data_IF_122996949232
#
_entry.id   IF_122996949232
#
_cell.length_a   1.000
_cell.length_b   1.000
_cell.length_c   1.000
_cell.angle_alpha   90.00
_cell.angle_beta   90.00
_cell.angle_gamma   90.00
#
_symmetry.space_group_name_H-M   'P 1'
#
loop_
_entity.id
_entity.type
_entity.pdbx_description
1 polymer ?
#
# COMPACT_ATOMS: atom_id res chain seq x y z
N UNK A 1 0.27 42.02 -29.77
CA UNK A 1 1.09 40.12 -29.64
C UNK A 1 2.26 40.50 -29.05
N UNK A 2 2.56 39.32 -27.98
CA UNK A 2 3.84 38.72 -27.40
C UNK A 2 4.44 38.61 -28.53
N UNK A 3 5.98 39.22 -28.68
CA UNK A 3 7.07 38.46 -29.84
C UNK A 3 7.32 37.30 -29.00
N UNK A 4 7.37 36.05 -30.26
CA UNK A 4 7.85 34.95 -29.64
C UNK A 4 8.92 34.39 -30.16
N UNK A 5 10.01 33.91 -28.87
CA UNK A 5 11.50 33.93 -29.05
C UNK A 5 11.69 32.29 -28.65
N UNK A 6 11.91 31.23 -29.85
CA UNK A 6 12.39 30.21 -29.43
C UNK A 6 13.86 30.16 -28.89
N UNK A 7 14.09 29.40 -27.65
CA UNK A 7 15.44 29.26 -27.35
C UNK A 7 15.87 27.29 -27.31
N UNK A 8 16.86 27.05 -27.80
CA UNK A 8 16.97 25.16 -28.00
C UNK A 8 17.73 25.04 -27.20
N UNK A 9 17.95 25.79 -26.13
CA UNK A 9 18.76 24.90 -24.50
C UNK A 9 18.50 23.49 -24.17
N UNK A 10 18.67 22.79 -23.90
CA UNK A 10 18.79 21.40 -23.26
C UNK A 10 18.09 22.09 -21.63
N UNK A 11 16.74 22.02 -21.46
CA UNK A 11 16.44 22.42 -20.48
C UNK A 11 15.13 21.13 -20.27
N UNK A 12 15.31 20.63 -18.86
CA UNK A 12 13.74 20.10 -18.19
C UNK A 12 12.70 20.77 -17.65
N UNK A 13 11.48 20.53 -17.90
CA UNK A 13 10.33 20.76 -16.70
C UNK A 13 10.58 20.21 -14.95
N UNK A 14 11.12 19.55 -15.17
CA UNK A 14 11.07 18.32 -14.21
C UNK A 14 12.27 18.81 -12.98
N UNK A 15 12.76 19.71 -12.85
CA UNK A 15 14.11 19.66 -11.75
C UNK A 15 14.25 19.37 -10.38
N UNK A 16 13.04 19.61 -10.03
CA UNK A 16 13.03 18.98 -8.50
C UNK A 16 13.01 17.07 -8.38
N UNK A 17 12.60 16.29 -9.61
CA UNK A 17 13.18 15.33 -9.54
C UNK A 17 14.46 14.38 -9.22
N UNK A 18 15.36 14.99 -9.88
CA UNK A 18 16.86 14.83 -9.98
C UNK A 18 17.44 14.63 -7.97
N UNK A 19 16.48 15.72 -7.49
CA UNK A 19 16.64 15.02 -5.85
C UNK A 19 16.37 13.93 -5.25
N UNK A 20 14.84 13.98 -6.44
CA UNK A 20 14.53 12.41 -5.88
C UNK A 20 14.83 11.02 -6.42
N UNK A 21 15.52 11.21 -7.41
CA UNK A 21 16.66 10.21 -7.88
C UNK A 21 17.83 9.81 -7.18
N UNK A 22 18.28 11.58 -6.83
CA UNK A 22 19.43 11.14 -5.92
C UNK A 22 19.13 10.30 -4.28
N UNK A 23 18.18 10.72 -4.08
CA UNK A 23 17.98 10.24 -2.62
C UNK A 23 17.28 8.81 -2.69
N UNK A 24 16.49 8.47 -3.99
CA UNK A 24 16.12 7.26 -4.17
C UNK A 24 17.83 6.06 -4.11
N UNK A 25 18.57 6.35 -4.69
CA UNK A 25 19.59 5.89 -5.62
C UNK A 25 20.30 5.91 -4.02
N UNK A 26 20.80 6.62 -3.06
CA UNK A 26 21.62 6.64 -1.45
C UNK A 26 21.08 5.95 -0.66
N UNK A 27 18.91 5.75 -0.82
CA UNK A 27 18.57 4.79 0.05
C UNK A 27 18.61 3.71 -0.04
N UNK A 28 17.83 3.43 -1.55
CA UNK A 28 17.36 2.50 -2.17
C UNK A 28 18.12 1.22 -2.79
N UNK A 29 19.23 1.96 -3.55
CA UNK A 29 19.71 1.22 -4.41
C UNK A 29 20.54 -0.27 -4.22
N UNK A 30 21.09 0.20 -3.24
CA UNK A 30 22.09 -0.78 -2.70
C UNK A 30 21.52 -2.20 -1.74
N UNK A 31 20.32 -1.77 -1.20
CA UNK A 31 19.58 -2.63 -1.17
C UNK A 31 18.19 -3.94 -1.95
N UNK A 32 17.90 -2.73 -2.89
CA UNK A 32 17.78 -3.33 -3.97
C UNK A 32 18.43 -4.56 -4.59
N UNK A 33 19.65 -4.58 -5.30
CA UNK A 33 20.31 -4.72 -5.72
C UNK A 33 20.81 -5.79 -4.93
N UNK A 34 21.07 -5.95 -3.83
CA UNK A 34 21.55 -7.27 -2.83
C UNK A 34 20.19 -8.19 -2.35
N UNK A 35 18.97 -7.77 -2.72
CA UNK A 35 17.74 -8.47 -2.60
C UNK A 35 17.07 -9.47 -3.47
N UNK A 36 17.68 -8.61 -4.75
CA UNK A 36 16.95 -9.15 -6.17
C UNK A 36 18.18 -9.75 -6.63
N UNK A 37 19.70 -9.41 -6.37
CA UNK A 37 20.70 -9.56 -6.85
C UNK A 37 21.13 -9.02 -8.02
N UNK A 38 22.29 -9.17 -8.44
CA UNK A 38 22.95 -8.09 -10.02
C UNK A 38 22.01 -8.59 -11.12
N UNK A 39 21.57 -7.69 -12.05
CA UNK A 39 20.40 -8.09 -13.14
C UNK A 39 22.03 -8.43 -14.21
N UNK A 40 23.09 -7.60 -14.30
CA UNK A 40 23.69 -7.64 -15.03
C UNK A 40 25.40 -7.37 -14.67
N UNK A 41 26.18 -8.18 -15.36
CA UNK A 41 27.58 -8.43 -14.76
C UNK A 41 28.51 -7.42 -15.39
N UNK A 42 28.17 -6.75 -16.29
CA UNK A 42 28.95 -5.94 -17.30
C UNK A 42 28.06 -4.61 -18.33
N UNK A 43 27.24 -4.97 -18.94
CA UNK A 43 26.74 -3.96 -19.39
C UNK A 43 24.82 -4.33 -19.68
N UNK A 44 24.27 -3.32 -18.99
CA UNK A 44 22.88 -3.23 -18.82
C UNK A 44 22.84 -2.30 -17.32
N UNK A 45 21.24 -2.38 -17.22
CA UNK A 45 20.65 -1.89 -16.04
C UNK A 45 20.29 -2.87 -14.86
N UNK A 46 20.95 -2.38 -13.82
CA UNK A 46 20.66 -3.28 -12.51
C UNK A 46 18.70 -3.14 -12.23
N UNK A 47 18.56 -3.66 -11.28
CA UNK A 47 17.06 -3.57 -10.95
C UNK A 47 16.75 -2.23 -10.28
N UNK A 48 17.58 -1.67 -9.36
CA UNK A 48 17.59 -0.31 -8.71
C UNK A 48 17.26 0.43 -9.45
N UNK A 49 18.05 0.76 -10.80
CA UNK A 49 18.02 1.80 -12.04
C UNK A 49 16.60 1.47 -12.92
N UNK A 50 16.50 0.64 -12.73
CA UNK A 50 15.12 -0.02 -13.64
C UNK A 50 13.88 0.54 -12.46
N UNK A 51 14.05 0.01 -11.09
CA UNK A 51 12.77 0.59 -10.23
C UNK A 51 12.63 2.09 -10.48
N UNK A 52 13.94 2.87 -10.28
CA UNK A 52 13.58 4.21 -10.59
C UNK A 52 13.49 4.81 -11.79
N UNK A 53 13.62 4.11 -12.61
CA UNK A 53 13.29 4.76 -14.12
C UNK A 53 11.41 4.45 -13.72
N UNK A 54 10.91 3.57 -13.67
CA UNK A 54 9.58 3.03 -13.28
C UNK A 54 9.22 4.46 -12.51
N UNK A 55 9.52 4.50 -11.25
CA UNK A 55 9.19 5.56 -9.75
C UNK A 55 9.03 7.26 -10.65
N UNK A 56 10.35 7.82 -11.96
CA UNK A 56 10.11 8.73 -11.91
C UNK A 56 8.91 9.21 -13.50
N UNK A 57 8.33 7.93 -13.15
CA UNK A 57 6.85 7.92 -14.22
C UNK A 57 5.76 8.67 -13.42
N UNK A 58 5.46 8.36 -12.30
CA UNK A 58 4.45 8.71 -11.41
C UNK A 58 4.86 10.33 -10.69
N UNK A 59 6.60 10.39 -10.66
CA UNK A 59 7.08 11.54 -9.87
C UNK A 59 6.72 12.54 -10.85
N UNK A 60 6.63 12.16 -11.85
CA UNK A 60 6.12 13.26 -13.37
C UNK A 60 5.16 13.60 -13.77
N UNK A 61 4.24 12.97 -13.23
CA UNK A 61 2.90 12.69 -13.44
C UNK A 61 2.26 12.26 -14.90
N UNK A 62 2.97 11.26 -15.08
CA UNK A 62 2.70 9.79 -16.12
C UNK A 62 1.53 9.23 -15.26
N UNK A 63 1.57 7.59 -16.22
CA UNK A 63 0.24 6.96 -15.71
C UNK A 63 0.10 5.64 -16.14
N UNK A 64 1.58 5.41 -17.26
CA UNK A 64 1.30 4.12 -17.70
C UNK A 64 2.77 4.02 -18.26
N UNK A 65 3.17 2.72 -18.56
CA UNK A 65 5.08 2.33 -18.76
C UNK A 65 5.84 2.95 -19.50
N UNK A 66 4.89 3.45 -20.94
CA UNK A 66 5.79 4.01 -21.88
C UNK A 66 5.51 5.13 -22.01
N UNK A 67 5.27 6.29 -21.08
CA UNK A 67 5.86 7.58 -20.79
C UNK A 67 7.23 7.59 -20.49
N UNK A 68 7.74 6.35 -19.95
CA UNK A 68 8.99 6.72 -19.36
C UNK A 68 9.92 6.84 -20.88
N UNK A 69 9.05 6.34 -21.78
CA UNK A 69 10.12 6.24 -23.38
C UNK A 69 9.56 7.20 -23.95
N UNK A 70 8.45 7.62 -24.14
CA UNK A 70 7.62 8.34 -25.02
C UNK A 70 7.89 9.60 -24.70
N UNK A 71 7.64 10.63 -23.17
CA UNK A 71 7.81 11.95 -23.08
C UNK A 71 8.94 11.91 -21.87
N UNK A 72 9.26 10.98 -21.15
CA UNK A 72 10.16 11.43 -19.93
C UNK A 72 11.56 11.47 -20.35
N UNK A 73 12.12 10.40 -21.01
CA UNK A 73 13.34 9.68 -21.37
C UNK A 73 14.52 10.45 -22.10
N UNK A 74 13.88 12.17 -22.72
CA UNK A 74 14.81 13.17 -23.22
C UNK A 74 15.34 14.01 -22.03
N UNK A 75 13.67 13.96 -20.79
CA UNK A 75 14.36 15.08 -19.87
C UNK A 75 15.49 13.99 -18.48
N UNK A 76 14.71 13.24 -18.28
CA UNK A 76 15.34 12.25 -17.06
C UNK A 76 17.04 11.62 -17.87
N UNK A 77 17.31 11.96 -19.01
CA UNK A 77 18.50 11.60 -19.63
C UNK A 77 19.52 12.70 -19.27
N UNK A 78 18.97 14.18 -18.74
CA UNK A 78 20.13 14.86 -18.70
C UNK A 78 20.49 15.15 -17.52
N UNK A 79 20.42 14.07 -16.85
CA UNK A 79 20.99 13.80 -15.38
C UNK A 79 22.42 13.10 -15.79
N UNK A 80 23.85 13.97 -14.99
CA UNK A 80 25.33 13.30 -15.41
C UNK A 80 25.54 11.92 -15.03
N UNK A 81 25.41 11.52 -13.78
CA UNK A 81 25.49 10.57 -13.76
C UNK A 81 24.31 8.93 -13.40
N UNK A 82 23.16 9.53 -12.89
CA UNK A 82 22.37 8.12 -13.07
C UNK A 82 21.31 8.29 -14.37
N UNK A 83 21.06 6.55 -14.51
CA UNK A 83 20.81 6.68 -16.11
C UNK A 83 19.57 6.22 -15.86
N UNK A 84 18.57 5.95 -16.83
CA UNK A 84 16.84 5.72 -17.21
C UNK A 84 17.10 5.08 -18.25
N UNK A 85 16.20 3.71 -18.27
CA UNK A 85 16.08 2.89 -19.05
C UNK A 85 14.45 2.80 -19.75
N UNK A 86 14.43 2.63 -20.63
CA UNK A 86 13.23 2.34 -21.51
C UNK A 86 12.10 2.00 -20.80
N UNK A 87 10.89 1.87 -21.17
CA UNK A 87 9.81 0.87 -21.06
C UNK A 87 9.57 -0.51 -21.21
N UNK A 88 10.26 -0.61 -22.39
CA UNK A 88 10.82 -1.71 -23.11
C UNK A 88 11.81 -2.78 -21.86
N UNK A 89 12.45 -1.80 -21.23
CA UNK A 89 13.49 -2.82 -19.99
C UNK A 89 12.80 -3.12 -18.81
N UNK A 90 11.63 -1.69 -18.17
CA UNK A 90 11.00 -1.98 -16.93
C UNK A 90 9.88 -3.23 -17.66
N UNK A 91 9.43 -3.20 -18.59
CA UNK A 91 8.58 -4.65 -19.03
C UNK A 91 9.04 -5.47 -18.64
N UNK A 92 10.32 -5.99 -19.49
CA UNK A 92 11.18 -6.98 -18.74
C UNK A 92 11.51 -7.42 -18.05
N UNK A 93 12.00 -6.60 -16.94
CA UNK A 93 12.58 -6.55 -15.67
C UNK A 93 10.85 -7.18 -14.45
N UNK A 94 9.99 -6.63 -15.09
CA UNK A 94 8.96 -7.31 -14.59
C UNK A 94 8.34 -8.88 -14.99
N UNK A 95 8.89 -9.45 -15.88
CA UNK A 95 8.50 -10.13 -16.42
C UNK A 95 9.80 -11.54 -15.61
N UNK A 96 11.06 -10.71 -15.74
CA UNK A 96 12.14 -11.75 -15.17
C UNK A 96 12.30 -11.64 -13.63
N UNK A 97 11.42 -10.57 -13.12
CA UNK A 97 11.13 -11.00 -11.25
C UNK A 97 9.66 -11.81 -11.08
N UNK A 98 9.21 -12.29 -11.84
CA UNK A 98 8.01 -13.05 -12.00
C UNK A 98 7.94 -14.06 -11.41
N UNK A 99 7.16 -14.65 -10.78
CA UNK A 99 7.17 -15.96 -9.63
C UNK A 99 6.43 -16.73 -10.21
N UNK A 100 6.36 -17.93 -10.32
CA UNK A 100 4.98 -19.51 -10.69
C UNK A 100 3.71 -18.31 -9.73
N UNK A 101 2.41 -18.74 -10.22
CA UNK A 101 0.76 -19.31 -9.19
C UNK A 101 1.17 -20.28 -8.58
N UNK A 102 0.52 -20.34 -7.60
CA UNK A 102 0.37 -21.54 -6.82
C UNK A 102 -1.39 -21.66 -7.00
N UNK A 103 -1.52 -22.94 -7.74
CA UNK A 103 -3.30 -23.64 -7.55
C UNK A 103 -3.65 -24.06 -6.34
N UNK A 104 -4.40 -23.35 -6.07
CA UNK A 104 -5.31 -24.14 -5.01
C UNK A 104 -6.98 -24.76 -5.51
N UNK A 105 -6.99 -26.00 -5.16
CA UNK A 105 -8.00 -26.82 -5.46
C UNK A 105 -9.07 -26.81 -4.50
N UNK A 106 -10.11 -26.38 -4.52
CA UNK A 106 -11.39 -26.61 -3.02
C UNK A 106 -12.26 -27.69 -3.37
N UNK A 107 -12.55 -28.25 -1.84
CA UNK A 107 -13.72 -29.64 -2.20
C UNK A 107 -14.41 -29.83 -3.30
N UNK A 108 -15.35 -28.35 -3.67
CA UNK A 108 -15.84 -28.33 -5.18
C UNK A 108 -14.85 -28.34 -6.13
N UNK A 109 -13.54 -28.93 -6.18
CA UNK A 109 -13.00 -28.84 -7.71
C UNK A 109 -13.18 -27.74 -8.70
N UNK A 110 -12.79 -26.85 -8.14
CA UNK A 110 -12.86 -25.63 -8.50
C UNK A 110 -11.34 -24.91 -8.15
N UNK A 111 -10.62 -24.62 -9.01
CA UNK A 111 -9.50 -24.12 -8.60
C UNK A 111 -9.15 -22.56 -8.32
N UNK A 112 -8.04 -22.29 -7.50
CA UNK A 112 -8.06 -21.05 -7.65
C UNK A 112 -6.50 -20.68 -8.13
N UNK A 113 -5.99 -19.53 -8.63
CA UNK A 113 -4.52 -18.89 -8.53
C UNK A 113 -4.14 -17.84 -6.92
N UNK A 114 -3.28 -17.95 -6.92
CA UNK A 114 -2.77 -17.07 -6.15
C UNK A 114 -1.29 -17.22 -6.08
N UNK A 115 -0.93 -15.27 -6.36
CA UNK A 115 1.08 -15.17 -6.48
C UNK A 115 1.68 -14.85 -5.30
N UNK A 116 2.52 -14.84 -4.71
CA UNK A 116 2.96 -14.93 -3.05
C UNK A 116 4.02 -13.77 -3.41
N UNK A 117 4.97 -14.00 -4.60
CA UNK A 117 5.87 -12.95 -5.15
C UNK A 117 6.79 -13.23 -3.87
N UNK A 118 7.33 -13.81 -3.14
CA UNK A 118 8.07 -14.14 -1.94
C UNK A 118 9.27 -12.86 -1.43
N UNK A 119 10.03 -13.27 -2.75
CA UNK A 119 11.44 -12.22 -3.11
C UNK A 119 10.99 -11.00 -2.82
N UNK A 120 10.01 -10.22 -3.83
CA UNK A 120 9.27 -9.24 -3.37
C UNK A 120 8.94 -8.28 -2.38
N UNK A 121 8.08 -9.23 -2.09
CA UNK A 121 7.43 -8.82 -0.25
C UNK A 121 8.44 -8.63 0.87
N UNK A 122 9.60 -9.60 0.83
CA UNK A 122 11.06 -8.91 1.07
C UNK A 122 11.59 -7.87 0.89
N UNK A 123 12.20 -7.84 -0.38
CA UNK A 123 12.39 -6.05 -1.03
C UNK A 123 11.48 -4.86 -0.41
N UNK A 124 10.19 -5.08 -0.29
CA UNK A 124 9.54 -4.20 0.30
C UNK A 124 9.71 -3.91 1.18
N UNK A 125 9.89 -5.21 2.40
CA UNK A 125 9.73 -4.77 4.15
C UNK A 125 11.48 -4.20 4.23
N UNK A 126 12.71 -4.59 3.31
CA UNK A 126 13.91 -4.43 3.63
C UNK A 126 14.28 -2.54 2.99
N UNK A 127 13.31 -2.15 1.95
CA UNK A 127 13.19 -0.90 1.74
C UNK A 127 12.76 0.11 2.93
N UNK A 128 11.56 -0.54 3.51
CA UNK A 128 10.84 0.36 4.20
C UNK A 128 11.96 0.44 5.59
N UNK A 129 12.56 -0.73 5.89
CA UNK A 129 13.82 -0.59 6.97
C UNK A 129 14.99 0.61 6.69
N UNK A 130 15.83 0.59 5.43
CA UNK A 130 15.97 1.47 4.80
C UNK A 130 15.48 2.86 4.61
N UNK A 131 14.86 3.22 4.56
CA UNK A 131 14.44 4.38 4.64
C UNK A 131 13.80 4.56 5.78
N UNK A 132 14.49 4.23 7.07
CA UNK A 132 13.92 4.14 8.49
C UNK A 132 12.37 4.81 8.80
N UNK A 133 11.58 3.83 8.08
CA UNK A 133 9.85 4.39 7.91
C UNK A 133 9.36 3.08 9.17
N UNK A 134 10.09 1.78 9.22
CA UNK A 134 10.07 1.30 10.31
C UNK A 134 11.92 0.40 10.85
N UNK A 135 11.32 0.10 12.42
CA UNK A 135 12.83 -0.10 13.27
C UNK A 135 12.49 -2.08 13.37
N UNK A 136 13.55 -2.40 13.59
CA UNK A 136 13.64 -3.68 14.02
C UNK A 136 13.42 -3.89 15.51
N UNK A 137 12.34 -4.64 15.96
CA UNK A 137 12.21 -4.74 17.30
C UNK A 137 11.03 -3.94 17.84
N UNK A 138 10.66 -3.04 17.29
CA UNK A 138 9.35 -2.21 17.40
C UNK A 138 8.09 -3.30 17.28
N UNK A 139 7.25 -2.68 18.07
CA UNK A 139 5.86 -2.93 18.18
C UNK A 139 4.64 -2.52 16.94
N UNK A 140 4.34 -3.28 15.93
CA UNK A 140 3.29 -2.39 14.95
C UNK A 140 1.72 -3.08 15.03
N UNK A 141 1.10 -1.81 14.60
CA UNK A 141 -0.38 -2.60 14.33
C UNK A 141 -0.51 -2.74 13.41
N UNK A 142 -0.95 -3.96 12.72
CA UNK A 142 -1.24 -4.63 11.00
C UNK A 142 -2.14 -4.68 10.98
N UNK A 143 -2.43 -3.89 9.69
CA UNK A 143 -4.19 -3.75 9.12
C UNK A 143 -4.21 -4.95 7.73
N UNK A 144 -5.40 -5.81 7.69
CA UNK A 144 -4.94 -6.77 6.46
C UNK A 144 -6.40 -6.22 5.61
N UNK A 145 -6.58 -6.11 4.64
CA UNK A 145 -7.47 -5.97 3.77
C UNK A 145 -7.61 -6.69 2.20
N UNK A 146 -8.68 -6.72 1.42
CA UNK A 146 -8.33 -7.11 0.09
C UNK A 146 -8.73 -6.02 -0.15
N UNK A 147 -8.32 -5.92 -1.48
CA UNK A 147 -7.70 -4.90 -2.59
C UNK A 147 -8.90 -5.34 -4.05
N UNK A 148 -10.08 -5.30 -4.24
CA UNK A 148 -10.08 -5.48 -6.05
C UNK A 148 -9.84 -4.57 -6.79
N UNK A 149 -9.15 -5.12 -7.68
CA UNK A 149 -8.47 -4.41 -9.20
C UNK A 149 -9.46 -4.65 -10.62
N UNK A 150 -10.09 -3.98 -10.98
CA UNK A 150 -10.78 -4.47 -12.03
C UNK A 150 -10.15 -4.39 -13.37
N UNK A 151 -9.79 -5.13 -13.94
CA UNK A 151 -9.06 -5.28 -15.54
C UNK A 151 -9.23 -6.47 -16.31
N UNK A 152 -9.21 -6.36 -17.41
CA UNK A 152 -9.65 -7.10 -18.24
C UNK A 152 -8.82 -8.39 -18.65
N UNK A 153 -7.57 -7.94 -18.01
CA UNK A 153 -6.88 -8.96 -18.29
C UNK A 153 -6.75 -10.29 -18.56
N UNK A 154 -5.39 -10.86 -19.90
CA UNK A 154 -6.40 -12.25 -20.21
C UNK A 154 -6.52 -13.28 -19.30
N UNK A 155 -6.05 -13.66 -18.04
CA UNK A 155 -6.36 -13.94 -17.37
C UNK A 155 -7.35 -13.73 -15.83
N UNK A 156 -7.81 -12.50 -16.10
CA UNK A 156 -8.79 -12.17 -15.24
C UNK A 156 -9.74 -13.00 -15.02
N UNK A 157 -10.55 -12.86 -13.87
CA UNK A 157 -11.65 -13.59 -13.32
C UNK A 157 -12.53 -12.64 -12.75
N UNK A 158 -13.90 -13.33 -12.77
CA UNK A 158 -15.27 -12.66 -12.17
C UNK A 158 -15.39 -12.23 -10.96
N UNK A 159 -15.44 -10.89 -10.90
CA UNK A 159 -15.75 -11.16 -8.92
C UNK A 159 -17.09 -10.60 -8.77
N UNK A 160 -17.22 -10.87 -7.32
CA UNK A 160 -18.44 -10.82 -6.64
C UNK A 160 -19.11 -9.32 -6.67
N UNK A 161 -17.93 -8.65 -7.09
CA UNK A 161 -18.49 -7.11 -7.05
C UNK A 161 -19.16 -7.07 -9.16
N UNK A 162 -19.17 -7.90 -9.64
CA UNK A 162 -19.87 -7.63 -11.14
C UNK A 162 -18.76 -7.69 -12.02
N UNK A 163 -17.53 -7.39 -11.85
CA UNK A 163 -16.48 -6.84 -12.94
C UNK A 163 -15.32 -8.31 -13.00
N UNK A 164 -14.46 -8.50 -14.20
CA UNK A 164 -13.47 -8.88 -14.22
C UNK A 164 -12.60 -7.80 -13.28
N UNK A 165 -11.58 -9.33 -12.68
CA UNK A 165 -10.45 -8.42 -12.26
C UNK A 165 -9.45 -9.34 -11.29
N UNK A 166 -8.56 -8.85 -10.14
CA UNK A 166 -7.95 -9.92 -9.33
C UNK A 166 -8.03 -9.39 -8.20
N UNK A 167 -7.96 -9.98 -6.98
CA UNK A 167 -8.20 -9.70 -5.83
C UNK A 167 -6.77 -9.42 -4.65
N UNK A 168 -6.19 -8.66 -4.57
CA UNK A 168 -4.92 -8.87 -3.88
C UNK A 168 -5.49 -8.48 -2.58
N UNK A 169 -4.78 -9.81 -1.48
CA UNK A 169 -4.44 -9.05 -0.43
C UNK A 169 -3.08 -8.54 0.47
N UNK A 170 -3.52 -7.07 0.91
CA UNK A 170 -2.90 -6.01 1.20
C UNK A 170 -2.64 -6.05 2.68
N UNK A 171 -1.03 -5.99 3.44
CA UNK A 171 -1.24 -5.44 4.42
C UNK A 171 -0.54 -4.72 4.59
N UNK A 172 -1.13 -3.76 6.03
CA UNK A 172 -0.61 -2.01 5.87
C UNK A 172 -0.25 -2.07 7.32
N UNK A 173 1.20 -1.35 7.69
CA UNK A 173 1.24 -0.62 9.24
C UNK A 173 1.30 0.37 8.58
N UNK A 174 0.26 1.70 9.68
CA UNK A 174 -0.33 2.67 9.22
C UNK A 174 -0.48 2.85 8.18
N UNK A 175 -0.10 4.14 7.17
CA UNK A 175 0.34 4.50 6.21
C UNK A 175 1.42 3.51 4.91
N UNK A 176 1.85 2.70 5.24
CA UNK A 176 2.67 1.51 4.97
C UNK A 176 1.91 0.62 4.29
N UNK A 177 2.58 0.44 3.01
CA UNK A 177 1.84 -1.33 2.40
C UNK A 177 3.24 -1.93 2.57
N UNK A 178 3.02 -2.65 3.80
CA UNK A 178 3.88 -4.04 4.44
C UNK A 178 3.78 -5.22 3.62
N UNK A 179 3.19 -5.38 2.53
CA UNK A 179 2.72 -7.37 1.92
C UNK A 179 1.48 -6.88 1.04
N UNK A 180 1.72 -7.95 0.18
CA UNK A 180 0.83 -7.74 -1.20
C UNK A 180 1.41 -9.06 -1.33
N UNK A 181 -0.22 -10.15 -1.59
CA UNK A 181 -0.18 -11.92 -2.30
C UNK A 181 -1.53 -11.32 -3.12
N UNK A 182 -1.06 -11.31 -4.32
CA UNK A 182 -2.45 -11.31 -5.73
C UNK A 182 -3.19 -12.69 -5.55
N UNK A 183 -4.28 -12.64 -6.30
CA UNK A 183 -5.21 -14.07 -6.16
C UNK A 183 -6.23 -13.61 -7.01
N UNK A 184 -6.49 -14.39 -8.08
CA UNK A 184 -7.70 -14.62 -8.80
C UNK A 184 -9.19 -13.91 -7.93
N UNK A 185 -9.69 -13.15 -8.99
CA UNK A 185 -10.63 -12.39 -8.86
C UNK A 185 -12.16 -12.92 -8.32
N UNK A 186 -12.61 -14.20 -8.53
CA UNK A 186 -13.49 -15.29 -7.96
C UNK A 186 -13.51 -16.05 -6.93
N UNK A 187 -11.96 -15.92 -6.44
CA UNK A 187 -11.81 -16.06 -4.85
C UNK A 187 -12.39 -15.88 -4.01
N UNK A 188 -13.35 -16.56 -2.66
CA UNK A 188 -13.69 -16.48 -1.69
C UNK A 188 -12.41 -15.78 -0.60
N UNK A 189 -13.45 -14.75 -0.31
CA UNK A 189 -12.14 -14.04 0.75
C UNK A 189 -11.82 -15.13 2.20
N UNK A 190 -12.17 -16.10 2.05
CA UNK A 190 -11.67 -16.97 3.36
C UNK A 190 -10.99 -17.95 2.78
N UNK A 191 -11.01 -18.39 1.55
CA UNK A 191 -10.11 -19.55 0.81
C UNK A 191 -8.97 -18.86 0.95
N UNK A 192 -7.53 -19.78 1.73
CA UNK A 192 -6.32 -20.08 2.13
C UNK A 192 -5.74 -18.84 2.95
N UNK A 193 -7.03 -17.80 3.12
CA UNK A 193 -6.50 -16.28 3.51
C UNK A 193 -5.92 -16.72 5.10
N UNK A 194 -5.76 -17.67 5.31
CA UNK A 194 -5.04 -18.39 6.56
C UNK A 194 -3.14 -17.90 6.24
N UNK A 195 -2.90 -19.08 5.03
CA UNK A 195 -2.11 -19.52 4.38
C UNK A 195 -1.28 -17.97 4.26
N UNK A 196 -2.21 -17.00 3.18
CA UNK A 196 -1.26 -15.40 3.09
C UNK A 196 -1.34 -15.24 4.32
N UNK A 197 -2.06 -14.90 5.67
CA UNK A 197 -1.73 -13.99 6.71
C UNK A 197 -0.37 -14.92 7.49
N UNK A 198 -0.38 -16.36 7.49
CA UNK A 198 0.93 -16.88 7.80
C UNK A 198 2.01 -16.42 7.17
N UNK A 199 2.48 -16.38 5.99
CA UNK A 199 3.45 -15.85 5.13
C UNK A 199 3.49 -14.15 5.43
N UNK A 200 2.54 -13.46 5.92
CA UNK A 200 2.65 -12.22 6.06
C UNK A 200 3.47 -12.29 7.31
N UNK A 201 3.11 -12.89 8.55
CA UNK A 201 3.73 -12.86 9.68
C UNK A 201 4.90 -13.60 9.98
N UNK A 202 5.22 -14.86 9.69
CA UNK A 202 6.61 -15.38 9.70
C UNK A 202 7.44 -14.07 8.67
N UNK A 203 6.94 -13.79 7.62
CA UNK A 203 8.02 -12.40 7.02
C UNK A 203 8.23 -11.35 7.95
N UNK A 204 7.31 -11.19 8.52
CA UNK A 204 7.18 -9.78 9.52
C UNK A 204 8.44 -10.39 10.51
N UNK A 205 8.17 -11.45 11.20
CA UNK A 205 8.68 -12.22 12.61
C UNK A 205 10.45 -11.97 11.96
N UNK A 206 10.61 -12.26 10.72
CA UNK A 206 12.41 -13.04 10.25
C UNK A 206 12.94 -11.72 9.88
N UNK A 207 12.21 -10.35 9.67
CA UNK A 207 12.66 -9.17 9.58
C UNK A 207 12.58 -8.26 11.01
N UNK A 208 12.04 -9.04 11.90
CA UNK A 208 12.11 -8.78 13.29
C UNK A 208 10.98 -7.65 13.59
N UNK A 209 10.10 -7.42 12.91
CA UNK A 209 8.53 -6.91 13.32
C UNK A 209 7.96 -7.59 14.43
N UNK A 210 7.25 -7.21 15.55
CA UNK A 210 6.62 -7.62 16.78
C UNK A 210 5.04 -7.31 15.97
N UNK A 211 4.45 -7.88 16.00
CA UNK A 211 2.67 -7.02 15.98
C UNK A 211 1.92 -7.12 17.28
N UNK A 212 1.81 -5.88 17.34
CA UNK A 212 1.46 -5.35 18.75
C UNK A 212 -0.24 -6.16 18.34
N UNK A 213 -0.81 -5.02 17.68
CA UNK A 213 -2.52 -5.51 17.45
C UNK A 213 -2.37 -5.86 15.91
N UNK A 214 -3.69 -6.69 15.73
CA UNK A 214 -4.23 -6.77 14.32
C UNK A 214 -5.46 -6.48 13.82
N UNK A 215 -5.67 -5.95 12.88
CA UNK A 215 -7.14 -5.23 12.34
C UNK A 215 -7.82 -6.19 11.31
N UNK A 216 -8.61 -6.59 10.79
CA UNK A 216 -9.04 -6.92 9.88
C UNK A 216 -10.80 -7.14 9.65
N UNK A 217 -11.59 -7.24 8.56
CA UNK A 217 -12.61 -7.26 8.47
C UNK A 217 -13.41 -8.36 8.32
N UNK A 218 -14.56 -8.80 8.66
CA UNK A 218 -15.56 -10.30 8.58
C UNK A 218 -14.95 -10.95 7.75
N UNK A 219 -14.44 -11.16 6.74
CA UNK A 219 -13.74 -11.96 5.90
C UNK A 219 -12.69 -12.73 6.82
N UNK A 220 -12.23 -12.05 7.43
CA UNK A 220 -11.27 -12.93 8.69
C UNK A 220 -11.68 -13.56 9.52
N UNK A 221 -13.39 -13.80 9.58
CA UNK A 221 -13.75 -14.46 10.90
C UNK A 221 -14.14 -15.32 10.53
N UNK A 222 -13.14 -16.46 10.53
CA UNK A 222 -13.51 -18.02 10.48
C UNK A 222 -12.52 -18.80 11.78
N UNK A 223 -12.75 -19.52 12.56
CA UNK A 223 -12.16 -20.11 13.39
C UNK A 223 -10.22 -20.28 12.77
N UNK A 224 -9.98 -21.37 12.09
CA UNK A 224 -8.96 -21.29 11.31
C UNK A 224 -7.72 -20.01 11.10
N UNK A 225 -8.47 -18.81 11.03
CA UNK A 225 -8.12 -17.50 10.78
C UNK A 225 -7.82 -17.12 11.74
N UNK A 226 -8.95 -16.92 13.10
CA UNK A 226 -8.48 -16.47 14.12
C UNK A 226 -7.41 -17.07 15.08
N UNK A 227 -7.36 -18.42 14.65
CA UNK A 227 -5.91 -18.88 15.20
C UNK A 227 -4.62 -19.40 14.94
N UNK A 228 -4.76 -18.72 13.73
CA UNK A 228 -3.64 -18.09 12.84
C UNK A 228 -3.11 -17.05 13.51
N UNK A 229 -3.67 -16.07 13.12
CA UNK A 229 -3.90 -14.75 13.96
C UNK A 229 -3.34 -14.52 15.29
N UNK A 230 -3.74 -15.26 16.60
CA UNK A 230 -3.62 -15.14 17.48
C UNK A 230 -1.81 -15.57 17.75
N UNK A 231 -1.29 -16.73 16.91
CA UNK A 231 -0.41 -16.99 16.91
C UNK A 231 0.68 -15.96 17.25
N UNK A 232 0.56 -14.85 16.56
CA UNK A 232 1.25 -13.97 15.79
C UNK A 232 1.24 -12.52 16.43
N UNK A 233 0.44 -12.06 16.94
CA UNK A 233 0.26 -11.04 17.33
C UNK A 233 -0.47 -10.84 19.09
N UNK A 234 -0.30 -9.92 19.47
CA UNK A 234 -0.79 -9.97 21.21
C UNK A 234 -2.07 -9.89 21.28
N UNK A 235 -2.72 -8.55 20.32
CA UNK A 235 -4.43 -8.52 20.53
C UNK A 235 -4.81 -8.41 18.88
N UNK A 236 -5.93 -8.89 18.60
CA UNK A 236 -6.48 -9.22 17.71
C UNK A 236 -8.09 -8.48 17.59
N UNK A 237 -8.20 -7.63 16.19
CA UNK A 237 -10.26 -7.19 16.03
C UNK A 237 -10.28 -7.04 14.68
N UNK A 238 -11.23 -8.15 14.94
CA UNK A 238 -12.14 -8.67 13.75
C UNK A 238 -13.21 -8.46 13.75
N UNK A 239 -14.21 -7.42 12.90
CA UNK A 239 -15.29 -7.93 12.83
C UNK A 239 -16.00 -8.97 12.26
N UNK A 240 -17.24 -9.41 12.92
CA UNK A 240 -17.88 -10.61 13.27
C UNK A 240 -18.63 -10.61 12.20
N UNK A 241 -19.02 -11.36 11.80
CA UNK A 241 -19.74 -12.01 10.31
C UNK A 241 -21.41 -11.90 11.71
N UNK A 242 -22.50 -11.96 10.45
CA UNK A 242 -23.87 -12.00 10.93
C UNK A 242 -23.85 -13.57 11.31
N UNK A 243 -23.83 -13.91 12.31
CA UNK A 243 -24.07 -15.26 13.29
C UNK A 243 -25.64 -15.31 13.98
N UNK A 244 -26.25 -16.05 13.96
CA UNK A 244 -27.97 -16.12 14.23
C UNK A 244 -27.66 -16.41 16.11
N UNK A 245 -26.62 -16.50 16.51
CA UNK A 245 -26.53 -16.96 17.77
C UNK A 245 -26.20 -16.23 18.19
N UNK A 246 -24.84 -15.42 17.74
CA UNK A 246 -24.55 -13.98 18.34
C UNK A 246 -25.77 -13.06 18.84
N UNK A 247 -26.98 -12.90 17.53
CA UNK A 247 -27.39 -11.56 18.03
C UNK A 247 -28.50 -12.21 18.71
N UNK A 248 -28.98 -13.40 19.01
CA UNK A 248 -29.30 -13.82 20.23
C UNK A 248 -29.66 -13.42 21.76
N UNK A 249 -27.76 -13.62 21.73
CA UNK A 249 -27.37 -13.18 22.83
C UNK A 249 -27.10 -11.32 23.16
N UNK A 250 -26.80 -10.89 21.59
CA UNK A 250 -27.01 -9.21 21.57
C UNK A 250 -28.57 -8.67 21.96
N UNK A 251 -29.37 -9.58 21.54
CA UNK A 251 -30.42 -8.84 21.65
C UNK A 251 -31.04 -8.93 23.14
N UNK A 252 -30.61 -9.94 23.96
CA UNK A 252 -31.35 -9.78 25.68
C UNK A 252 -29.97 -9.04 25.95
N UNK A 253 -29.31 -8.22 25.70
CA UNK A 253 -28.15 -7.77 26.34
C UNK A 253 -28.45 -6.53 27.13
N UNK A 254 -28.69 -6.08 28.20
CA UNK A 254 -28.91 -4.81 29.11
C UNK A 254 -28.15 -3.89 29.31
N UNK A 255 -27.99 -3.06 29.66
CA UNK A 255 -27.14 -1.56 30.45
C UNK A 255 -25.99 -1.35 29.11
N UNK A 256 -26.90 -0.79 28.26
CA UNK A 256 -26.14 0.02 26.86
C UNK A 256 -26.13 1.11 27.57
N UNK A 257 -24.54 1.65 27.06
CA UNK A 257 -24.11 2.84 27.52
C UNK A 257 -23.71 3.87 25.80
N UNK A 258 -24.53 4.99 25.93
CA UNK A 258 -24.39 6.06 25.02
C UNK A 258 -23.82 7.03 24.79
N UNK A 259 -22.96 6.53 23.66
CA UNK A 259 -21.42 7.20 24.03
C UNK A 259 -21.49 8.21 22.61
N UNK A 260 -21.07 9.24 22.53
CA UNK A 260 -20.74 9.93 21.11
C UNK A 260 -18.85 9.83 20.70
N UNK A 261 -19.18 9.30 19.12
CA UNK A 261 -17.61 9.00 18.71
C UNK A 261 -17.98 9.86 17.57
N UNK A 262 -17.36 10.97 17.20
CA UNK A 262 -16.98 11.53 16.04
C UNK A 262 -18.47 12.27 15.53
N UNK A 263 -19.04 12.86 16.25
CA UNK A 263 -19.77 13.47 16.07
C UNK A 263 -21.26 13.00 15.97
N UNK A 264 -21.09 11.46 16.10
CA UNK A 264 -22.21 10.45 15.67
C UNK A 264 -22.47 9.61 17.36
N UNK A 265 -24.08 9.71 17.83
CA UNK A 265 -24.08 8.89 19.07
C UNK A 265 -24.21 7.57 18.47
N UNK A 266 -23.70 6.72 19.75
CA UNK A 266 -23.51 5.33 19.17
C UNK A 266 -23.55 4.30 20.88
N UNK A 267 -24.86 3.63 20.86
CA UNK A 267 -24.94 2.49 22.20
C UNK A 267 -23.76 1.31 22.09
N UNK A 268 -23.11 1.39 23.11
CA UNK A 268 -22.20 0.22 22.94
C UNK A 268 -22.35 -0.52 24.21
N UNK A 269 -21.52 -2.09 23.83
CA UNK A 269 -21.78 -2.43 24.82
C UNK A 269 -20.45 -3.99 24.60
N UNK A 270 -20.53 -4.93 25.55
CA UNK A 270 -19.72 -6.15 25.49
C UNK A 270 -19.85 -7.18 26.12
N UNK A 271 -19.91 -8.50 25.42
CA UNK A 271 -20.06 -9.62 26.13
C UNK A 271 -18.51 -10.80 25.91
N UNK A 272 -18.68 -11.27 26.35
CA UNK A 272 -18.00 -12.82 26.60
C UNK A 272 -19.05 -14.01 25.70
N UNK A 273 -18.45 -14.34 24.46
CA UNK A 273 -19.21 -15.33 23.58
C UNK A 273 -18.15 -16.92 23.17
N UNK A 274 -18.80 -17.56 23.54
CA UNK A 274 -18.14 -18.96 22.56
C UNK A 274 -18.40 -19.12 21.33
N UNK A 275 -17.49 -18.76 20.68
CA UNK A 275 -18.04 -18.83 19.34
C UNK A 275 -17.69 -20.08 18.50
N UNK A 276 -16.64 -20.18 18.57
CA UNK A 276 -15.95 -21.61 18.95
C UNK A 276 -15.63 -22.49 20.04
N UNK A 277 -15.93 -23.57 20.06
CA UNK A 277 -15.78 -24.36 21.15
C UNK A 277 -14.43 -24.17 21.99
N UNK A 278 -14.66 -24.26 23.04
CA UNK A 278 -13.17 -23.72 23.94
C UNK A 278 -12.90 -23.00 24.14
N UNK A 279 -13.36 -21.57 23.07
CA UNK A 279 -12.74 -19.99 22.46
C UNK A 279 -13.47 -19.28 23.23
N UNK A 280 -13.83 -18.91 24.58
CA UNK A 280 -14.35 -17.38 25.03
C UNK A 280 -13.22 -16.05 24.29
N UNK A 281 -14.53 -15.34 23.40
CA UNK A 281 -13.34 -14.54 22.67
C UNK A 281 -14.60 -12.71 23.51
N UNK A 282 -14.25 -11.68 23.81
CA UNK A 282 -15.08 -10.57 23.65
C UNK A 282 -15.53 -10.29 22.93
N UNK A 283 -17.03 -10.00 22.69
CA UNK A 283 -17.17 -9.18 21.13
C UNK A 283 -17.93 -7.91 21.77
N UNK A 284 -17.28 -6.98 21.44
CA UNK A 284 -17.39 -5.40 21.40
C UNK A 284 -18.63 -5.33 20.28
N UNK A 285 -19.77 -4.62 20.76
CA UNK A 285 -20.90 -4.57 20.44
C UNK A 285 -21.37 -2.79 19.81
N UNK A 286 -20.74 -2.30 18.98
CA UNK A 286 -21.88 -0.96 18.38
C UNK A 286 -23.21 -1.06 17.77
N UNK A 287 -23.98 -0.02 18.30
CA UNK A 287 -25.71 -0.30 17.90
C UNK A 287 -25.69 0.86 17.89
N UNK A 288 -26.72 1.76 16.10
CA UNK A 288 -26.49 2.92 16.21
C UNK A 288 -28.16 2.76 15.23
N UNK A 289 -29.23 3.90 16.64
CA UNK A 289 -30.90 3.87 15.96
C UNK A 289 -30.54 4.55 14.40
N UNK A 290 -31.38 3.22 12.94
CA UNK A 290 -31.98 3.66 11.80
C UNK A 290 -32.65 5.02 11.98
N UNK A 291 -32.31 5.99 11.30
CA UNK A 291 -33.20 7.26 11.12
C UNK A 291 -34.42 6.81 9.86
N UNK A 292 -34.41 5.66 9.12
CA UNK A 292 -34.99 6.26 7.30
C UNK A 292 -36.75 4.98 7.76
N UNK A 293 -37.09 4.46 8.93
CA UNK A 293 -38.00 3.86 9.04
C UNK A 293 -38.52 2.69 8.45
N UNK A 294 -37.28 2.16 7.89
CA UNK A 294 -37.35 0.95 7.15
C UNK A 294 -36.70 -0.25 8.11
N UNK A 295 -37.78 -0.69 8.55
CA UNK A 295 -37.56 -2.16 9.63
C UNK A 295 -36.49 -3.36 8.87
N UNK A 296 -35.22 -3.61 9.01
CA UNK A 296 -35.05 -4.69 8.56
C UNK A 296 -35.43 -5.91 9.27
N UNK A 297 -36.06 -7.20 8.75
CA UNK A 297 -36.60 -8.21 9.68
C UNK A 297 -35.78 -8.89 10.28
N UNK A 298 -34.46 -8.79 10.43
CA UNK A 298 -33.66 -9.27 11.33
C UNK A 298 -32.90 -8.17 12.44
N UNK A 299 -32.83 -6.55 12.11
CA UNK A 299 -31.94 -6.09 13.05
C UNK A 299 -33.06 -4.83 13.76
N UNK A 300 -34.33 -5.04 13.41
CA UNK A 300 -35.38 -3.75 13.96
C UNK A 300 -35.11 -2.82 13.72
N UNK A 301 -34.85 -1.87 14.62
CA UNK A 301 -34.83 -0.08 14.74
C UNK A 301 -32.96 0.23 14.49
N UNK A 302 -32.11 -0.82 14.78
CA UNK A 302 -31.10 -0.61 14.83
C UNK A 302 -30.05 -1.14 13.73
N UNK A 303 -28.62 -0.48 13.55
CA UNK A 303 -27.63 -1.58 12.86
C UNK A 303 -26.86 -1.79 13.89
N UNK A 304 -26.44 -3.10 13.96
CA UNK A 304 -25.52 -3.81 15.03
C UNK A 304 -24.32 -3.71 13.87
N UNK A 305 -22.74 -3.43 14.88
CA UNK A 305 -21.53 -3.21 14.78
C UNK A 305 -20.87 -4.18 15.11
N UNK A 306 -20.58 -5.66 15.50
CA UNK A 306 -19.56 -6.14 16.18
C UNK A 306 -18.32 -6.54 15.55
N UNK A 307 -17.21 -6.62 16.85
CA UNK A 307 -15.79 -6.67 16.54
C UNK A 307 -15.50 -7.71 17.73
N UNK A 308 -14.90 -8.82 17.20
CA UNK A 308 -14.57 -9.97 17.91
C UNK A 308 -13.15 -9.58 18.17
N UNK A 309 -13.11 -9.47 19.34
CA UNK A 309 -11.48 -9.27 19.92
C UNK A 309 -10.84 -10.65 21.21
N UNK A 310 -9.45 -10.62 21.29
CA UNK A 310 -8.80 -10.94 22.80
C UNK A 310 -8.55 -9.85 23.84
N UNK A 311 -8.59 -8.96 23.75
CA UNK A 311 -8.40 -7.57 24.39
C UNK A 311 -9.58 -7.50 25.43
N UNK A 312 -9.21 -8.17 26.61
CA UNK A 312 -10.02 -8.03 27.90
C UNK A 312 -9.83 -6.76 29.03
N UNK A 313 -9.00 -6.16 28.62
CA UNK A 313 -8.42 -4.87 29.40
C UNK A 313 -8.78 -3.80 28.77
N UNK A 314 -8.51 -3.45 27.59
CA UNK A 314 -9.10 -2.30 26.75
C UNK A 314 -10.63 -1.46 27.29
N UNK A 315 -10.89 -0.61 27.21
CA UNK A 315 -12.50 0.02 27.16
C UNK A 315 -13.31 -0.49 26.19
N UNK A 316 -14.22 -0.20 26.14
CA UNK A 316 -15.64 -0.38 24.77
C UNK A 316 -15.00 0.56 24.08
N UNK A 317 -15.23 1.82 24.51
CA UNK A 317 -14.54 2.58 23.79
C UNK A 317 -13.13 2.79 23.23
N UNK A 318 -12.78 2.47 23.58
CA UNK A 318 -11.52 2.62 23.17
C UNK A 318 -11.12 1.32 22.33
N UNK A 319 -11.54 0.02 22.15
CA UNK A 319 -11.73 -0.82 20.86
C UNK A 319 -12.42 -0.16 19.60
N UNK A 320 -13.65 0.47 20.42
CA UNK A 320 -14.65 1.05 19.23
C UNK A 320 -13.66 2.26 18.06
N UNK A 321 -13.23 3.35 19.22
CA UNK A 321 -12.14 4.75 18.66
C UNK A 321 -10.97 3.77 17.57
N UNK A 322 -10.11 2.60 18.49
CA UNK A 322 -8.98 1.96 17.69
C UNK A 322 -9.55 1.58 16.31
N UNK A 323 -10.80 0.88 16.53
CA UNK A 323 -11.36 -0.14 15.26
C UNK A 323 -11.51 0.61 13.90
N UNK A 324 -12.49 1.65 14.29
CA UNK A 324 -13.02 2.96 13.39
C UNK A 324 -11.84 3.60 12.39
N UNK A 325 -10.53 3.76 12.70
CA UNK A 325 -10.01 4.29 11.50
C UNK A 325 -9.48 3.12 10.36
N UNK A 326 -10.05 2.00 10.50
CA UNK A 326 -9.62 0.88 9.73
C UNK A 326 -9.95 1.09 7.73
N UNK A 327 -11.41 2.14 7.86
CA UNK A 327 -11.47 2.74 6.85
C UNK A 327 -11.12 2.66 5.91
N UNK A 328 -9.82 4.12 6.86
CA UNK A 328 -8.88 5.13 6.10
C UNK A 328 -8.34 4.46 5.05
N UNK A 329 -8.02 2.97 5.02
CA UNK A 329 -7.25 2.40 4.00
C UNK A 329 -7.32 2.34 2.94
N UNK A 330 -9.40 2.75 2.75
CA UNK A 330 -9.37 3.25 1.32
C UNK A 330 -8.80 4.07 0.38
N UNK A 331 -8.33 5.15 1.26
CA UNK A 331 -7.50 6.26 0.71
C UNK A 331 -6.05 5.79 0.28
N UNK A 332 -5.22 5.09 0.66
CA UNK A 332 -4.41 4.47 0.74
C UNK A 332 -4.39 3.37 -0.85
N UNK A 333 -5.83 2.50 -1.06
CA UNK A 333 -6.11 1.93 -1.93
C UNK A 333 -6.85 2.99 -3.48
N UNK A 334 -6.89 4.02 -2.93
CA UNK A 334 -7.21 5.46 -3.98
C UNK A 334 -6.47 5.67 -4.69
N UNK A 335 -5.36 6.31 -3.37
CA UNK A 335 -3.88 6.53 -3.63
C UNK A 335 -2.91 5.92 -4.93
N UNK A 336 -3.25 4.24 -4.32
CA UNK A 336 -2.12 3.27 -5.42
C UNK A 336 -3.18 3.09 -6.99
N UNK A 337 -4.44 3.23 -6.98
CA UNK A 337 -5.29 3.42 -7.84
C UNK A 337 -4.49 4.77 -8.96
N UNK A 338 -4.75 5.49 -8.34
CA UNK A 338 -4.70 7.31 -9.23
C UNK A 338 -3.48 7.81 -9.40
N UNK A 339 -2.83 7.45 -8.35
CA UNK A 339 -1.12 7.89 -8.25
C UNK A 339 -0.30 6.75 -8.39
N UNK A 340 0.03 5.51 -8.31
CA UNK A 340 0.81 4.90 -8.75
C UNK A 340 0.31 3.30 -9.71
N UNK A 341 -0.68 3.93 -10.33
CA UNK A 341 -1.22 3.04 -11.79
C UNK A 341 -1.95 1.49 -11.37
N UNK A 342 -2.38 1.14 -10.13
CA UNK A 342 -2.74 -0.08 -10.08
C UNK A 342 -4.52 0.16 -10.71
N UNK A 343 -4.67 1.09 -11.51
CA UNK A 343 -6.23 1.15 -12.36
C UNK A 343 -5.16 0.78 -13.48
N UNK A 344 -3.91 0.61 -13.80
CA UNK A 344 -3.36 0.41 -15.37
C UNK A 344 -2.17 -0.32 -15.48
N UNK A 345 -2.77 -1.62 -15.11
CA UNK A 345 -1.96 -2.98 -15.03
C UNK A 345 -1.07 -2.90 -16.53
N UNK A 346 -0.13 -3.52 -16.55
CA UNK A 346 0.85 -3.37 -17.82
C UNK A 346 0.64 -4.70 -18.56
N UNK A 347 0.75 -5.45 -17.49
CA UNK A 347 0.66 -6.83 -18.05
C UNK A 347 -0.40 -8.06 -18.33
N UNK A 348 -0.42 -8.71 -19.19
CA UNK A 348 -1.45 -9.82 -19.63
C UNK A 348 -2.20 -10.75 -18.02
N UNK A 349 -1.20 -11.19 -17.63
CA UNK A 349 -1.15 -12.15 -16.61
C UNK A 349 -1.09 -11.60 -15.10
N UNK A 350 -1.33 -12.16 -14.21
CA UNK A 350 -1.93 -11.88 -13.07
C UNK A 350 -0.09 -12.00 -12.06
N UNK A 351 0.15 -13.32 -12.29
CA UNK A 351 2.00 -13.46 -12.04
C UNK A 351 2.59 -11.90 -12.19
N UNK A 352 2.73 -11.30 -14.01
CA UNK A 352 3.74 -10.34 -14.01
C UNK A 352 2.80 -9.08 -12.98
N UNK A 353 1.98 -9.06 -13.39
CA UNK A 353 0.62 -7.67 -12.62
C UNK A 353 1.14 -7.87 -11.26
N UNK A 354 1.30 -9.08 -10.24
CA UNK A 354 1.43 -8.33 -8.86
C UNK A 354 3.14 -8.14 -8.68
N UNK A 355 4.25 -8.50 -9.41
CA UNK A 355 5.48 -7.50 -9.42
C UNK A 355 4.96 -6.47 -9.51
N UNK A 356 4.28 -5.89 -10.87
CA UNK A 356 4.23 -4.59 -10.60
C UNK A 356 3.14 -3.38 -9.47
N UNK A 357 2.67 -4.63 -8.83
CA UNK A 357 2.29 -3.94 -8.00
C UNK A 357 2.71 -3.73 -6.59
N UNK A 358 3.77 -4.35 -6.49
CA UNK A 358 4.83 -4.49 -5.23
C UNK A 358 6.11 -3.65 -5.68
N UNK A 359 6.52 -3.36 -6.99
CA UNK A 359 7.18 -2.17 -7.23
C UNK A 359 6.62 -1.01 -7.20
N UNK A 360 5.54 -0.95 -7.40
CA UNK A 360 4.58 0.43 -7.35
C UNK A 360 3.83 0.57 -5.83
N UNK A 361 4.10 -0.04 -5.16
CA UNK A 361 3.74 -0.10 -3.17
C UNK A 361 5.16 0.30 -2.84
N UNK A 362 6.16 -0.12 -3.48
CA UNK A 362 7.78 0.02 -2.91
C UNK A 362 7.83 1.66 -3.21
N UNK A 363 7.41 2.06 -4.36
CA UNK A 363 8.07 3.83 -4.85
C UNK A 363 6.69 4.19 -4.24
N UNK A 364 5.33 3.93 -3.71
CA UNK A 364 4.65 5.09 -2.90
C UNK A 364 5.03 4.85 -1.10
N UNK A 365 5.86 3.70 -1.03
CA UNK A 365 5.90 3.96 0.41
C UNK A 365 7.78 4.86 0.52
N UNK A 366 8.09 4.84 -0.62
CA UNK A 366 9.09 6.09 -0.68
C UNK A 366 8.95 7.21 -1.05
N UNK A 367 7.79 7.61 -1.61
CA UNK A 367 7.47 8.82 -1.26
C UNK A 367 6.99 9.41 -0.64
N UNK A 368 6.04 8.82 0.29
CA UNK A 368 5.78 8.26 1.93
C UNK A 368 7.23 8.93 2.61
N UNK A 369 8.31 8.37 2.70
CA UNK A 369 9.39 8.87 3.36
C UNK A 369 9.97 10.43 2.64
N UNK A 370 9.91 10.14 1.72
CA UNK A 370 9.91 11.68 1.11
C UNK A 370 9.37 12.97 1.37
N UNK A 371 7.66 12.63 1.64
CA UNK A 371 7.03 13.90 2.14
C UNK A 371 7.12 14.04 3.62
N UNK A 372 7.40 13.13 4.40
CA UNK A 372 7.82 12.99 5.90
C UNK A 372 8.96 14.16 6.33
N UNK A 373 9.92 13.95 5.25
CA UNK A 373 11.39 14.03 5.55
C UNK A 373 11.56 15.59 5.02
N UNK A 374 11.04 16.40 3.87
CA UNK A 374 11.12 17.72 3.20
C UNK A 374 10.10 18.52 4.55
N UNK A 375 10.86 19.61 3.88
CA UNK A 375 10.12 20.86 4.58
C UNK A 375 8.87 21.25 3.77
N UNK A 376 7.57 20.56 3.18
CA UNK A 376 6.58 20.40 2.71
C UNK A 376 6.23 22.03 2.94
N UNK A 377 5.64 22.28 4.08
CA UNK A 377 5.62 24.26 4.04
C UNK A 377 5.76 24.48 3.05
N UNK A 378 7.55 24.63 3.00
CA UNK A 378 8.07 25.87 1.98
C UNK A 378 7.63 25.87 0.52
N UNK A 379 7.04 24.35 -0.17
CA UNK A 379 6.39 24.26 -0.98
C UNK A 379 5.13 24.29 -1.33
N UNK A 380 4.61 24.98 -0.25
CA UNK A 380 2.65 24.83 0.15
C UNK A 380 2.46 23.41 -0.25
N UNK A 381 3.11 22.72 0.52
CA UNK A 381 2.69 20.94 0.63
C UNK A 381 2.26 20.76 2.09
N UNK A 382 1.77 19.27 2.43
CA UNK A 382 1.24 18.72 3.44
C UNK A 382 1.66 17.12 3.58
N UNK A 383 2.07 16.76 4.65
CA UNK A 383 2.77 15.56 4.49
C UNK A 383 1.56 14.51 4.36
N UNK A 384 0.26 15.05 3.76
CA UNK A 384 -0.79 13.56 3.69
C UNK A 384 -1.14 14.59 2.05
N UNK A 385 -0.47 14.64 1.66
CA UNK A 385 -0.49 15.44 -0.33
C UNK A 385 -0.59 14.47 -0.96
N UNK A 386 -0.98 14.25 -1.69
CA UNK A 386 -0.89 13.28 -2.66
C UNK A 386 0.23 13.34 -3.72
N UNK A 387 0.73 12.37 -4.22
CA UNK A 387 1.70 12.47 -5.54
C UNK A 387 1.73 13.56 -6.37
N UNK A 388 0.41 13.83 -7.11
CA UNK A 388 -0.13 14.60 -8.27
C UNK A 388 -0.29 16.25 -7.44
N UNK A 389 -0.27 16.48 -6.23
CA UNK A 389 -0.03 17.92 -5.75
C UNK A 389 1.45 17.95 -5.34
N UNK A 390 2.60 16.54 -4.90
CA UNK A 390 3.74 17.31 -5.07
C UNK A 390 4.34 17.33 -6.41
N UNK A 391 3.86 16.93 -7.57
CA UNK A 391 4.75 16.90 -9.04
C UNK A 391 4.09 18.38 -8.95
N UNK A 392 3.46 18.99 -9.26
CA UNK A 392 2.57 20.43 -9.35
C UNK A 392 3.17 21.44 -8.82
N UNK A 393 3.61 20.98 -6.95
CA UNK A 393 4.98 21.97 -6.37
C UNK A 393 5.93 21.75 -6.14
N UNK A 394 6.62 20.66 -6.33
CA UNK A 394 8.02 20.33 -6.18
C UNK A 394 9.00 19.56 -7.61
N UNK A 395 8.33 18.84 -7.77
CA UNK A 395 8.91 18.05 -9.28
C UNK A 395 8.82 19.12 -10.31
N UNK A 396 7.87 19.66 -10.60
CA UNK A 396 7.62 20.57 -12.06
C UNK A 396 7.99 21.82 -11.72
N UNK A 397 9.39 22.08 -11.92
CA UNK A 397 10.27 23.09 -12.03
C UNK A 397 11.09 23.06 -12.91
N UNK A 398 11.43 24.17 -13.57
CA UNK A 398 12.34 24.21 -14.94
C UNK A 398 13.54 24.07 -14.25
N UNK A 399 14.92 23.53 -15.02
CA UNK A 399 16.04 23.07 -14.19
C UNK A 399 16.91 22.68 -15.98
N UNK A 400 18.21 23.26 -15.92
CA UNK A 400 18.79 22.64 -16.39
C UNK A 400 20.49 22.37 -15.86
N UNK A 401 21.02 21.58 -15.79
CA UNK A 401 23.15 20.76 -15.61
C UNK A 401 23.42 21.65 -16.32
N UNK A 402 24.43 22.43 -15.46
CA UNK A 402 25.70 22.91 -16.60
C UNK A 402 26.73 22.45 -15.98
N UNK A 403 28.08 22.15 -16.59
CA UNK A 403 29.46 21.72 -16.22
C UNK A 403 30.70 22.67 -16.26
N UNK A 404 30.24 23.30 -15.01
CA UNK A 404 31.49 24.07 -14.90
C UNK A 404 32.92 23.70 -14.09
N UNK A 405 33.61 23.55 -15.00
CA UNK A 405 35.29 23.18 -14.70
C UNK A 405 35.27 21.47 -14.44
N UNK A 406 35.03 21.07 -13.15
CA UNK A 406 35.13 19.64 -12.71
C UNK A 406 33.45 19.15 -12.07
N UNK A 407 32.50 20.22 -11.74
CA UNK A 407 31.72 20.14 -11.00
C UNK A 407 30.31 20.22 -12.24
N UNK A 408 29.36 19.48 -11.98
CA UNK A 408 28.23 19.17 -12.14
C UNK A 408 27.36 20.49 -11.26
N UNK A 409 26.60 21.59 -11.81
CA UNK A 409 25.55 22.05 -10.96
C UNK A 409 24.40 22.17 -11.97
N UNK A 410 23.82 22.09 -10.77
CA UNK A 410 22.10 22.05 -11.08
C UNK A 410 21.04 23.88 -11.11
N UNK A 411 21.37 24.22 -12.15
CA UNK A 411 20.73 25.46 -12.24
C UNK A 411 19.25 25.44 -11.85
N UNK A 412 18.28 25.75 -11.06
CA UNK A 412 16.58 25.54 -11.18
C UNK A 412 16.24 27.29 -11.39
N UNK A 413 14.92 27.49 -12.40
CA UNK A 413 14.72 28.47 -12.35
C UNK A 413 13.06 28.57 -11.80
N UNK A 414 13.59 29.50 -10.43
CA UNK A 414 12.50 29.28 -9.69
C UNK A 414 12.36 30.97 -9.01
N UNK A 415 11.48 31.27 -8.03
CA UNK A 415 11.19 32.41 -6.96
C UNK A 415 11.55 31.27 -5.72
N UNK A 416 11.51 30.23 -5.79
CA UNK A 416 11.39 29.63 -4.23
C UNK A 416 12.80 29.12 -3.58
N UNK A 417 13.43 29.83 -3.07
CA UNK A 417 14.52 29.53 -2.49
C UNK A 417 14.45 28.63 -1.44
N UNK A 418 13.85 27.46 -1.44
CA UNK A 418 13.80 26.23 -0.56
C UNK A 418 14.64 25.45 -1.32
N UNK A 419 14.43 25.21 -2.87
CA UNK A 419 15.05 24.84 -3.46
C UNK A 419 16.50 24.55 -3.17
N UNK A 420 17.07 25.28 -2.64
CA UNK A 420 18.56 25.22 -2.42
C UNK A 420 19.24 24.46 -0.99
N UNK A 421 17.95 23.60 -0.04
CA UNK A 421 18.00 23.34 1.04
C UNK A 421 18.29 21.78 0.56
N UNK A 422 17.11 21.57 -0.29
CA UNK A 422 16.45 20.44 -1.07
C UNK A 422 17.76 19.24 -1.59
N UNK A 423 19.02 19.69 -2.26
CA UNK A 423 19.78 19.09 -2.97
C UNK A 423 21.10 18.87 -1.98
N UNK A 424 21.15 19.00 -0.61
CA UNK A 424 22.05 19.20 0.41
C UNK A 424 21.61 17.83 1.01
N UNK A 425 22.51 16.42 0.32
CA UNK A 425 22.25 15.84 1.29
C UNK A 425 23.28 15.80 2.14
N UNK A 426 23.21 15.12 3.63
CA UNK A 426 23.73 14.91 4.60
C UNK A 426 25.33 14.15 4.79
N UNK A 427 25.79 14.04 3.46
CA UNK A 427 26.93 13.95 2.77
C UNK A 427 27.39 14.72 1.71
N UNK A 428 27.92 16.21 2.05
CA UNK A 428 28.58 17.02 0.96
C UNK A 428 28.36 18.86 1.05
#
# INVERSE_FOLDING_TARGET
MAKIQIKSERLTPFGGLFSIMEQFDSTLSSVIDSTLGLRCRSFGYQYSEIIRSLMSIYFCGGSCIEDVTTHLMNHLSLHPTLRTCSSDTILRAIKELTQENISYTSDMGKTYDFNTADTLNTLLLNCIFASGQLKEGEMYDVDFDHQFIETEKYDAKPTYKKFLGYRPGVAVIGDLIVGIENSDGNTNVRFHQKDTLKRFFERFEQNGLIINRFRADCGSCSEEIVEEIEKHCKSFYIRANRCSSIYNDTFALKGWKTEEINGIEFELNSILVEKWKGKAYRLVIQRQKRMDGVQDFWEGEYTYRCILTNDYDSSVREIVEFYNPRGEKERIFDDMNNGFGWDRLPKSFMAENTVFLLLTALIRNFYKAIIQRLDVKKFGLNVTSRIKAFVFRFISVPAKWIKTSRRYVLNIYTCNYAYADVFQTDFG
#
